data_IF_780201719906
#
_entry.id   IF_780201719906
#
_cell.length_a   1.000
_cell.length_b   1.000
_cell.length_c   1.000
_cell.angle_alpha   90.00
_cell.angle_beta   90.00
_cell.angle_gamma   90.00
#
_symmetry.space_group_name_H-M   'P 1'
#
loop_
_entity.id
_entity.type
_entity.pdbx_description
1 polymer ?
#
# COMPACT_ATOMS: atom_id res chain seq x y z
N UNK A 1 3.50 17.96 -5.15
CA UNK A 1 2.14 17.74 -5.73
C UNK A 1 1.58 19.01 -6.04
N UNK A 2 0.62 19.76 -6.68
CA UNK A 2 0.00 20.52 -6.39
C UNK A 2 -1.08 20.07 -8.18
N UNK A 3 -1.98 19.40 -7.88
CA UNK A 3 -2.99 19.02 -8.98
C UNK A 3 -3.32 17.67 -8.96
N UNK A 4 -3.10 16.79 -7.45
CA UNK A 4 -3.62 15.36 -7.91
C UNK A 4 -5.20 16.02 -8.01
N UNK A 5 -6.32 15.39 -8.80
CA UNK A 5 -7.53 15.40 -8.41
C UNK A 5 -8.07 14.11 -7.83
N UNK A 6 -8.98 14.19 -6.90
CA UNK A 6 -9.03 13.66 -5.92
C UNK A 6 -8.94 11.75 -6.13
N UNK A 7 -8.17 11.33 -5.27
CA UNK A 7 -7.81 9.94 -5.31
C UNK A 7 -8.56 9.57 -5.52
N UNK A 8 -9.64 8.87 -6.48
CA UNK A 8 -10.55 8.25 -6.40
C UNK A 8 -10.38 6.49 -6.36
N UNK A 9 -9.67 6.08 -7.28
CA UNK A 9 -8.82 4.93 -7.43
C UNK A 9 -7.71 4.72 -7.02
N UNK A 10 -7.69 3.40 -6.05
CA UNK A 10 -6.32 2.97 -5.41
C UNK A 10 -5.20 2.52 -6.61
N UNK A 11 -3.70 3.59 -5.99
CA UNK A 11 -2.86 3.09 -6.53
C UNK A 11 -1.51 3.11 -5.66
N UNK A 12 -0.75 2.38 -6.50
CA UNK A 12 0.36 1.53 -6.11
C UNK A 12 2.22 2.09 -6.79
N UNK A 13 2.62 2.45 -6.30
CA UNK A 13 3.89 3.02 -6.30
C UNK A 13 5.05 2.38 -6.09
N UNK A 14 6.07 1.46 -7.09
CA UNK A 14 7.28 1.20 -6.45
C UNK A 14 8.45 2.40 -6.38
N UNK A 15 8.71 3.04 -5.27
CA UNK A 15 9.76 4.06 -4.73
C UNK A 15 11.35 3.26 -4.57
N UNK A 16 12.23 3.36 -5.54
CA UNK A 16 14.09 3.39 -4.73
C UNK A 16 14.09 4.06 -4.02
N UNK A 17 14.67 4.07 -2.82
CA UNK A 17 15.67 4.82 -2.12
C UNK A 17 17.22 4.63 -1.97
N UNK A 18 17.64 5.94 -3.11
CA UNK A 18 19.00 5.40 -3.69
C UNK A 18 19.83 5.42 -2.62
N UNK A 19 19.61 6.59 -1.79
CA UNK A 19 20.97 6.76 -0.73
C UNK A 19 21.20 5.61 -0.12
N UNK A 20 20.12 4.80 0.80
CA UNK A 20 20.01 3.94 1.54
C UNK A 20 20.02 2.19 1.07
N UNK A 21 20.12 2.29 -0.10
CA UNK A 21 19.93 0.94 -1.10
C UNK A 21 18.62 0.03 -0.50
N UNK A 22 17.35 0.26 -0.12
CA UNK A 22 16.04 -0.18 -0.28
C UNK A 22 14.86 0.54 -1.18
N UNK A 23 14.10 -0.46 -1.59
CA UNK A 23 13.27 -0.59 -1.88
C UNK A 23 11.59 -0.28 -1.04
N UNK A 24 10.59 1.07 -1.30
CA UNK A 24 9.20 1.17 -0.67
C UNK A 24 8.41 1.25 -1.56
N UNK A 25 7.68 -0.24 -1.04
CA UNK A 25 6.17 0.00 -2.07
C UNK A 25 5.08 1.06 -1.51
N UNK A 26 4.69 1.64 -2.16
CA UNK A 26 3.71 2.42 -1.21
C UNK A 26 2.66 2.85 -2.13
N UNK A 27 1.34 2.37 -1.31
CA UNK A 27 0.00 2.56 -1.68
C UNK A 27 -1.23 3.72 -1.46
N UNK A 28 -1.80 4.52 -1.85
CA UNK A 28 -2.75 5.39 -1.93
C UNK A 28 -3.92 4.93 -1.95
N UNK A 29 -5.05 5.38 -0.88
CA UNK A 29 -6.30 5.40 -1.25
C UNK A 29 -7.28 6.41 -0.38
N UNK A 30 -8.41 6.26 -1.19
CA UNK A 30 -9.79 7.19 -0.04
C UNK A 30 -10.80 6.56 0.24
N UNK A 31 -11.29 7.18 1.31
CA UNK A 31 -12.69 6.53 1.69
C UNK A 31 -13.91 8.05 1.47
N UNK A 32 -15.01 8.07 1.14
CA UNK A 32 -15.83 9.06 1.67
C UNK A 32 -15.95 9.43 3.16
N UNK A 33 -15.89 10.55 3.55
CA UNK A 33 -16.22 10.76 4.76
C UNK A 33 -16.35 12.20 5.06
N UNK A 34 -17.66 12.17 5.36
CA UNK A 34 -18.24 13.99 5.58
C UNK A 34 -17.62 14.79 6.71
N UNK A 35 -17.27 14.23 7.69
CA UNK A 35 -16.62 14.92 8.34
C UNK A 35 -15.71 15.57 8.42
N UNK A 36 -14.93 15.43 6.89
CA UNK A 36 -13.95 16.08 6.52
C UNK A 36 -13.94 16.73 6.04
N UNK A 37 -13.23 17.77 5.97
CA UNK A 37 -12.99 19.22 4.79
C UNK A 37 -12.51 18.36 3.56
N UNK A 38 -13.43 18.11 2.90
CA UNK A 38 -12.87 17.52 1.07
C UNK A 38 -13.56 16.40 1.14
N UNK A 39 -14.48 15.86 1.79
CA UNK A 39 -15.85 14.78 1.71
C UNK A 39 -15.42 13.72 1.85
N UNK A 40 -13.84 13.37 1.83
CA UNK A 40 -13.24 12.21 1.84
C UNK A 40 -11.84 12.20 2.30
N UNK A 41 -11.52 11.27 3.22
CA UNK A 41 -10.52 11.02 4.04
C UNK A 41 -9.29 10.09 2.94
N UNK A 42 -7.82 10.37 2.94
CA UNK A 42 -6.89 9.94 1.92
C UNK A 42 -6.22 9.37 2.62
N UNK A 43 -5.62 8.62 2.50
CA UNK A 43 -4.65 7.85 3.36
C UNK A 43 -3.38 7.22 2.51
N UNK A 44 -2.11 6.82 3.09
CA UNK A 44 -1.23 5.83 2.42
C UNK A 44 -0.78 4.53 3.53
N UNK A 45 -0.35 3.14 2.49
CA UNK A 45 0.05 2.18 2.93
C UNK A 45 1.27 2.41 2.84
N UNK A 46 2.94 1.31 3.62
CA UNK A 46 4.26 1.60 2.88
C UNK A 46 4.69 0.28 3.43
N UNK A 47 5.64 -0.18 2.82
CA UNK A 47 6.26 -1.22 2.65
C UNK A 47 7.60 -1.05 2.18
N UNK A 48 8.46 -1.11 2.80
CA UNK A 48 9.93 -1.13 2.91
C UNK A 48 10.51 -2.25 2.98
N UNK A 49 11.67 -2.82 2.04
CA UNK A 49 12.15 -3.87 2.02
C UNK A 49 13.56 -3.15 1.29
N UNK A 50 14.51 -4.45 1.41
CA UNK A 50 15.92 -4.79 0.84
C UNK A 50 16.03 -4.40 -0.49
N UNK A 51 14.91 -5.55 -1.21
CA UNK A 51 14.35 -5.55 -2.73
C UNK A 51 13.11 -5.76 -2.90
N UNK A 52 12.84 -5.26 -3.35
CA UNK A 52 10.98 -5.40 -4.21
C UNK A 52 11.27 -5.51 -5.58
N UNK A 53 10.96 -6.11 -6.27
CA UNK A 53 11.54 -6.57 -7.89
C UNK A 53 9.38 -6.13 -8.17
N UNK A 54 9.23 -5.89 -9.43
CA UNK A 54 8.37 -5.61 -10.59
C UNK A 54 6.82 -6.69 -10.06
N UNK A 55 7.59 -8.04 -10.26
CA UNK A 55 6.60 -9.01 -9.77
C UNK A 55 5.89 -9.38 -8.74
N UNK A 56 6.75 -8.95 -7.11
CA UNK A 56 6.67 -8.64 -6.12
C UNK A 56 5.83 -7.71 -6.12
N UNK A 57 6.03 -6.19 -6.23
CA UNK A 57 5.14 -5.29 -6.38
C UNK A 57 3.90 -5.07 -7.02
N UNK A 58 3.62 -5.93 -7.95
CA UNK A 58 1.87 -6.66 -8.60
C UNK A 58 1.61 -7.58 -7.40
N UNK A 59 1.90 -7.81 -6.89
CA UNK A 59 1.32 -9.12 -5.65
C UNK A 59 1.36 -8.47 -4.75
N UNK A 60 2.12 -7.55 -4.16
CA UNK A 60 1.82 -6.23 -2.96
C UNK A 60 0.79 -5.96 -3.07
N UNK A 61 0.89 -5.24 -4.34
CA UNK A 61 -0.86 -4.39 -4.84
C UNK A 61 -2.07 -5.18 -4.39
N UNK A 62 -1.75 -6.41 -4.43
CA UNK A 62 -3.37 -7.46 -3.99
C UNK A 62 -3.64 -7.48 -2.74
N UNK A 63 -2.61 -7.40 -1.56
CA UNK A 63 -2.85 -7.76 -0.43
C UNK A 63 -3.20 -6.15 0.38
N UNK A 64 -2.53 -5.21 -0.36
CA UNK A 64 -2.88 -3.76 -0.25
C UNK A 64 -4.61 -3.75 -0.45
N UNK A 65 -4.50 -3.85 -1.72
CA UNK A 65 -6.22 -3.78 -2.00
C UNK A 65 -6.95 -4.14 -1.28
N UNK A 66 -6.85 -5.34 -0.55
CA UNK A 66 -7.42 -6.60 0.42
C UNK A 66 -7.73 -5.39 2.05
N UNK A 67 -6.50 -5.09 2.67
CA UNK A 67 -5.92 -4.29 3.65
C UNK A 67 -6.95 -2.91 3.70
N UNK A 68 -6.73 -2.30 2.05
CA UNK A 68 -7.45 -1.27 2.22
C UNK A 68 -9.22 -1.47 2.14
N UNK A 69 -9.43 -2.86 1.69
CA UNK A 69 -11.44 -2.88 1.94
C UNK A 69 -11.68 -3.18 3.39
N UNK A 70 -10.62 -3.35 3.88
CA UNK A 70 -10.93 -3.89 5.27
C UNK A 70 -10.80 -2.23 6.23
N UNK A 71 -9.68 -1.77 5.77
CA UNK A 71 -9.73 -0.24 6.26
C UNK A 71 -11.27 0.66 6.21
N UNK A 72 -10.92 0.90 4.73
CA UNK A 72 -12.18 1.55 4.31
C UNK A 72 -13.30 1.07 5.57
N UNK A 73 -13.93 -0.29 5.12
CA UNK A 73 -15.18 -0.77 6.45
C UNK A 73 -15.14 -0.28 7.57
N UNK A 74 -13.62 -0.28 7.86
CA UNK A 74 -13.79 0.28 9.66
C UNK A 74 -13.97 -1.41 10.04
N UNK A 75 -13.32 -2.54 9.36
CA UNK A 75 -13.21 -3.85 10.07
C UNK A 75 -11.84 -4.09 11.05
N UNK A 76 -12.03 -4.79 11.52
CA UNK A 76 -10.75 -5.49 11.88
C UNK A 76 -9.90 -6.41 11.65
N UNK A 77 -8.44 -5.88 11.72
CA UNK A 77 -7.69 -6.75 10.48
C UNK A 77 -6.38 -7.06 11.50
N UNK A 78 -5.86 -8.03 11.15
CA UNK A 78 -4.52 -8.29 11.65
C UNK A 78 -3.11 -8.28 11.26
N UNK A 79 -2.54 -7.10 11.60
CA UNK A 79 -1.31 -6.74 11.31
C UNK A 79 -0.30 -8.20 11.38
N UNK A 80 -0.24 -8.91 11.94
CA UNK A 80 0.49 -10.13 11.68
C UNK A 80 0.16 -10.96 10.68
N UNK A 81 -1.20 -11.14 9.91
CA UNK A 81 -1.75 -11.62 8.99
C UNK A 81 -0.96 -11.44 8.07
N UNK A 82 -1.22 -9.88 7.79
CA UNK A 82 -0.69 -9.51 6.66
C UNK A 82 0.73 -8.75 6.09
N UNK A 83 1.46 -8.91 8.07
CA UNK A 83 3.06 -9.16 7.85
C UNK A 83 3.10 -10.44 7.08
N UNK A 84 2.53 -11.32 7.49
CA UNK A 84 2.95 -12.79 6.63
C UNK A 84 2.87 -12.47 5.04
N UNK A 85 1.69 -12.47 5.02
CA UNK A 85 1.82 -12.72 3.93
C UNK A 85 2.47 -11.39 2.59
N UNK A 86 2.39 -10.16 3.05
CA UNK A 86 3.74 -9.76 2.50
C UNK A 86 5.57 -10.07 2.93
N UNK A 87 6.14 -10.61 4.02
CA UNK A 87 6.84 -11.44 3.83
C UNK A 87 6.95 -12.66 2.87
N UNK A 88 5.96 -13.40 2.70
CA UNK A 88 6.02 -14.59 1.66
C UNK A 88 6.26 -13.93 0.64
N UNK A 89 5.49 -13.07 -0.16
CA UNK A 89 5.50 -12.73 -1.17
C UNK A 89 7.38 -11.77 -1.24
N UNK A 90 8.14 -11.58 -0.69
CA UNK A 90 9.62 -11.34 -0.52
C UNK A 90 10.06 -12.27 -0.56
N UNK A 91 9.92 -13.06 0.30
CA UNK A 91 10.89 -14.53 -0.04
C UNK A 91 10.85 -15.64 -1.14
N UNK A 92 9.79 -15.70 -1.40
CA UNK A 92 9.52 -16.69 -3.02
C UNK A 92 10.16 -16.57 -4.00
N UNK A 93 10.95 -15.45 -3.93
CA UNK A 93 11.85 -15.45 -5.20
C UNK A 93 13.42 -15.71 -4.59
N UNK A 94 14.07 -16.46 -3.70
CA UNK A 94 15.54 -16.34 -2.86
C UNK A 94 15.66 -18.03 -3.37
N UNK A 95 15.23 -18.33 -4.17
CA UNK A 95 15.98 -19.95 -5.26
C UNK A 95 16.15 -19.90 -6.19
#
# INVERSE_FOLDING_TARGET
MYGQGAILDPEGLLVPLTYINIMAYVFFDSYPDSSYRGGRKQYMFSLIATKITYFQSLKLKQVFIELSSLYKNQQEWDIEVFWKKMSDILIETTI
#
